data_IF_258282779344
#
_entry.id   IF_258282779344
#
_cell.length_a   1.000
_cell.length_b   1.000
_cell.length_c   1.000
_cell.angle_alpha   90.00
_cell.angle_beta   90.00
_cell.angle_gamma   90.00
#
_symmetry.space_group_name_H-M   'P 1'
#
loop_
_entity.id
_entity.type
_entity.pdbx_description
1 polymer ?
#
# COMPACT_ATOMS: atom_id res chain seq x y z
N UNK A 1 -17.04 26.79 -33.80
CA UNK A 1 -17.84 25.71 -33.03
C UNK A 1 -16.31 24.97 -32.62
N UNK A 2 -15.00 24.84 -32.56
CA UNK A 2 -13.71 24.07 -32.02
C UNK A 2 -13.55 24.39 -30.52
N UNK A 3 -14.38 25.66 -29.77
CA UNK A 3 -14.15 26.52 -28.73
C UNK A 3 -14.67 25.45 -27.49
N UNK A 4 -16.15 24.97 -27.74
CA UNK A 4 -16.96 24.31 -27.52
C UNK A 4 -16.43 22.78 -26.91
N UNK A 5 -15.97 22.35 -27.75
CA UNK A 5 -15.31 20.89 -27.96
C UNK A 5 -14.25 21.06 -26.69
N UNK A 6 -13.52 21.92 -26.23
CA UNK A 6 -12.55 22.19 -25.34
C UNK A 6 -13.06 21.87 -24.47
N UNK A 7 -14.17 22.35 -23.81
CA UNK A 7 -14.80 22.66 -22.69
C UNK A 7 -15.32 21.50 -22.39
N UNK A 8 -15.71 20.21 -23.29
CA UNK A 8 -16.56 19.42 -23.01
C UNK A 8 -15.92 18.18 -22.46
N UNK A 9 -14.42 18.39 -23.38
CA UNK A 9 -13.26 17.73 -23.16
C UNK A 9 -12.97 17.68 -21.44
N UNK A 10 -13.08 19.09 -21.09
CA UNK A 10 -12.29 19.31 -19.56
C UNK A 10 -13.39 18.78 -18.58
N UNK A 11 -14.63 19.12 -19.20
CA UNK A 11 -15.98 18.85 -18.15
C UNK A 11 -15.44 17.00 -17.85
N UNK A 12 -15.65 16.27 -19.25
CA UNK A 12 -15.40 14.48 -18.81
C UNK A 12 -14.19 14.29 -18.17
N UNK A 13 -13.36 14.73 -18.04
CA UNK A 13 -12.06 14.58 -17.16
C UNK A 13 -12.39 14.46 -15.69
N UNK A 14 -13.50 15.39 -14.99
CA UNK A 14 -13.71 15.88 -13.56
C UNK A 14 -14.73 14.97 -13.13
N UNK A 15 -15.47 13.86 -14.22
CA UNK A 15 -16.09 12.83 -13.72
C UNK A 15 -15.95 11.56 -13.76
N UNK A 16 -14.38 11.35 -14.01
CA UNK A 16 -13.53 10.19 -13.93
C UNK A 16 -13.67 9.52 -12.52
N UNK A 17 -14.49 8.54 -11.91
CA UNK A 17 -14.57 8.38 -10.40
C UNK A 17 -12.55 8.04 -10.03
N UNK A 18 -12.69 8.86 -9.27
CA UNK A 18 -11.08 8.91 -8.81
C UNK A 18 -11.48 7.34 -7.62
N UNK A 19 -11.25 6.32 -7.53
CA UNK A 19 -11.40 5.22 -6.87
C UNK A 19 -10.16 4.80 -6.02
N UNK A 20 -9.68 6.00 -5.53
CA UNK A 20 -8.40 5.73 -4.80
C UNK A 20 -8.67 4.70 -3.72
N UNK A 21 -8.28 3.30 -4.45
CA UNK A 21 -8.05 2.22 -3.27
C UNK A 21 -6.64 2.13 -2.03
N UNK A 22 -7.09 2.56 -1.06
CA UNK A 22 -6.80 2.42 0.08
C UNK A 22 -5.27 1.30 0.21
N UNK A 23 -4.14 2.25 0.06
CA UNK A 23 -3.01 1.39 0.32
C UNK A 23 -2.33 0.79 1.45
N UNK A 24 -2.25 -0.54 1.78
CA UNK A 24 -1.49 -0.83 3.07
C UNK A 24 -0.16 -1.12 3.34
N UNK A 25 0.68 -0.29 3.59
CA UNK A 25 2.19 -0.45 3.31
C UNK A 25 2.49 -0.58 4.53
N UNK A 26 2.88 -2.42 4.92
CA UNK A 26 3.50 -3.36 5.77
C UNK A 26 4.98 -3.40 6.03
N UNK A 27 5.96 -3.26 6.53
CA UNK A 27 7.64 -3.01 6.72
C UNK A 27 7.90 -4.20 7.40
N UNK A 28 8.44 -4.99 6.92
CA UNK A 28 9.18 -6.29 7.71
C UNK A 28 10.51 -6.12 7.57
N UNK A 29 11.20 -6.76 9.23
CA UNK A 29 12.60 -7.08 9.29
C UNK A 29 12.92 -8.00 8.65
N UNK A 30 14.21 -8.45 9.02
CA UNK A 30 14.51 -9.82 8.18
C UNK A 30 14.33 -11.00 8.68
N UNK A 31 13.53 -11.42 9.91
CA UNK A 31 13.06 -12.75 10.37
C UNK A 31 11.83 -12.81 9.93
N UNK A 32 11.30 -11.55 8.99
CA UNK A 32 9.84 -11.32 8.95
C UNK A 32 8.94 -10.90 9.82
N UNK A 33 9.15 -10.42 11.03
CA UNK A 33 8.81 -9.78 11.58
C UNK A 33 8.31 -8.43 11.41
N UNK A 34 6.75 -8.25 11.52
CA UNK A 34 6.45 -6.74 11.36
C UNK A 34 6.63 -6.23 12.02
N UNK A 35 6.88 -4.57 11.22
CA UNK A 35 8.00 -3.33 12.38
C UNK A 35 6.75 -2.58 11.90
N UNK A 36 6.01 -1.65 10.93
CA UNK A 36 5.31 -1.37 10.56
C UNK A 36 3.67 -1.81 9.77
N UNK A 37 2.76 -1.07 9.63
CA UNK A 37 1.80 -1.31 9.36
C UNK A 37 0.66 0.32 9.01
N UNK A 38 0.56 0.74 8.37
CA UNK A 38 -0.43 1.40 7.99
C UNK A 38 -0.93 1.99 6.44
N UNK A 39 -1.97 2.75 6.57
CA UNK A 39 -2.71 3.77 5.25
C UNK A 39 -1.46 4.74 5.09
N UNK A 40 -0.54 5.02 5.96
CA UNK A 40 0.18 6.07 5.58
C UNK A 40 1.68 5.28 5.39
N UNK A 41 1.89 5.97 4.23
CA UNK A 41 3.65 5.56 3.47
C UNK A 41 5.20 5.91 4.79
N UNK A 42 5.73 4.58 4.72
CA UNK A 42 6.33 4.55 6.27
C UNK A 42 7.20 5.62 6.30
N UNK A 43 7.64 6.18 4.46
CA UNK A 43 8.97 6.79 3.97
C UNK A 43 8.59 7.55 2.84
N UNK A 44 9.36 8.90 2.36
CA UNK A 44 9.00 9.10 0.97
C UNK A 44 9.05 8.31 -0.27
N UNK A 45 7.96 7.60 -0.83
CA UNK A 45 7.65 7.27 -1.91
C UNK A 45 8.39 7.61 -3.34
N UNK A 46 8.86 8.89 -3.65
CA UNK A 46 9.17 9.59 -4.43
C UNK A 46 10.70 8.61 -4.72
N UNK A 47 11.62 8.16 -3.89
CA UNK A 47 12.71 7.92 -3.95
C UNK A 47 12.68 6.37 -4.00
N UNK A 48 13.54 5.92 -4.38
CA UNK A 48 13.84 3.91 -4.60
C UNK A 48 13.52 3.25 -3.02
N UNK A 49 12.88 2.20 -3.38
CA UNK A 49 12.13 1.91 -1.84
C UNK A 49 13.54 1.43 -1.04
N UNK A 50 14.86 1.13 -1.60
CA UNK A 50 15.93 0.69 -1.12
C UNK A 50 16.85 2.01 -0.14
N UNK A 51 16.87 3.28 -1.00
CA UNK A 51 16.97 4.19 -0.36
C UNK A 51 16.17 4.68 1.11
N UNK A 52 14.94 4.71 1.09
CA UNK A 52 13.63 5.06 1.69
C UNK A 52 13.96 4.48 2.83
N UNK A 53 14.41 2.78 3.12
CA UNK A 53 14.20 1.90 3.81
C UNK A 53 15.93 2.09 4.70
N UNK A 54 16.73 2.62 4.23
CA UNK A 54 18.14 2.42 4.28
C UNK A 54 18.30 3.98 5.33
N UNK A 55 17.41 4.85 4.99
CA UNK A 55 17.38 6.29 5.61
C UNK A 55 16.41 6.61 6.54
N UNK A 56 15.42 5.61 6.82
CA UNK A 56 14.14 5.11 7.32
C UNK A 56 14.63 4.20 8.78
N UNK A 57 14.12 4.37 10.08
CA UNK A 57 14.05 3.33 10.78
C UNK A 57 14.44 2.21 10.51
N UNK A 58 13.54 1.59 9.73
CA UNK A 58 13.55 0.75 8.98
C UNK A 58 14.89 -0.61 8.28
N UNK A 59 16.34 0.02 8.60
CA UNK A 59 17.25 -0.44 7.68
C UNK A 59 17.43 -2.17 7.85
N UNK A 60 17.64 -2.51 6.70
CA UNK A 60 17.50 -4.30 6.31
C UNK A 60 16.16 -4.63 6.55
N UNK A 61 15.17 -4.13 6.19
CA UNK A 61 13.85 -4.49 6.15
C UNK A 61 13.66 -4.83 4.58
N UNK A 62 12.28 -4.70 4.76
CA UNK A 62 11.78 -4.33 2.89
C UNK A 62 10.15 -4.49 3.17
N UNK A 63 9.51 -3.60 1.97
CA UNK A 63 8.34 -3.49 2.36
C UNK A 63 7.46 -3.87 1.03
N UNK A 64 6.34 -4.14 1.71
CA UNK A 64 5.20 -4.73 0.87
C UNK A 64 3.88 -3.70 0.69
N UNK A 65 3.88 -3.66 -0.25
CA UNK A 65 2.16 -2.62 -0.55
C UNK A 65 1.20 -3.39 -0.62
N UNK A 66 0.04 -3.29 -0.38
CA UNK A 66 -0.76 -4.07 -0.29
C UNK A 66 -2.12 -3.26 -0.54
N UNK A 67 -3.09 -3.07 -1.58
CA UNK A 67 -3.96 -2.64 -2.00
C UNK A 67 -5.45 -3.27 -1.38
N UNK A 68 -5.92 -2.82 -0.16
CA UNK A 68 -7.12 -2.94 0.97
C UNK A 68 -8.41 -1.97 0.07
N UNK A 69 -9.37 -3.25 0.50
CA UNK A 69 -10.96 -2.58 -0.27
C UNK A 69 -11.49 -2.08 1.49
N UNK A 70 -11.10 -2.58 2.44
CA UNK A 70 -11.84 -2.21 3.72
C UNK A 70 -10.76 -1.54 4.44
N UNK A 71 -10.13 -2.46 5.47
CA UNK A 71 -8.98 -1.47 6.38
C UNK A 71 -7.69 -1.85 6.52
N UNK A 72 -7.04 -0.74 6.33
CA UNK A 72 -5.76 -1.38 6.97
C UNK A 72 -5.26 -0.75 8.27
N UNK A 73 -5.13 -1.41 9.10
CA UNK A 73 -4.84 -1.47 10.76
C UNK A 73 -3.17 -1.41 11.06
N UNK A 74 -3.15 -0.17 11.93
CA UNK A 74 -1.82 -0.19 12.62
C UNK A 74 -1.13 -1.14 12.94
N UNK A 75 0.04 -1.36 13.16
CA UNK A 75 0.62 -2.51 13.49
C UNK A 75 0.29 -2.52 14.92
N UNK A 76 0.85 -3.12 15.84
CA UNK A 76 0.09 -3.32 17.25
C UNK A 76 -0.93 -2.86 17.92
N UNK A 77 -2.18 -2.58 17.11
CA UNK A 77 -3.55 -2.09 17.11
C UNK A 77 -4.29 -3.73 16.95
N UNK A 78 -3.97 -4.66 16.03
CA UNK A 78 -4.56 -5.82 16.02
C UNK A 78 -3.96 -6.77 17.13
N UNK A 79 -2.26 -6.58 17.61
CA UNK A 79 -2.38 -7.53 18.52
C UNK A 79 -2.74 -7.83 19.80
N UNK A 80 -3.83 -6.42 20.40
CA UNK A 80 -4.47 -6.79 21.58
C UNK A 80 -5.85 -7.29 20.94
N UNK A 81 -6.07 -7.36 19.96
CA UNK A 81 -7.95 -7.29 19.56
C UNK A 81 -8.15 -8.70 18.58
N UNK A 82 -7.37 -9.32 18.01
CA UNK A 82 -7.57 -10.55 17.55
C UNK A 82 -6.22 -11.30 17.28
N UNK A 83 -6.19 -12.42 17.37
CA UNK A 83 -5.51 -13.59 17.42
C UNK A 83 -5.69 -13.93 15.28
N UNK A 84 -5.32 -13.16 15.01
CA UNK A 84 -5.39 -12.52 12.93
C UNK A 84 -4.26 -12.75 12.58
N UNK A 85 -4.14 -14.77 12.16
CA UNK A 85 -3.22 -14.78 11.59
C UNK A 85 -2.14 -14.28 10.90
N UNK A 86 -1.19 -14.50 11.29
CA UNK A 86 0.33 -13.62 10.74
C UNK A 86 0.69 -13.24 9.15
N UNK A 87 0.14 -12.24 8.71
CA UNK A 87 0.21 -12.26 7.20
C UNK A 87 1.93 -12.88 6.75
N UNK A 88 2.02 -13.90 6.72
CA UNK A 88 3.10 -14.65 6.11
C UNK A 88 3.03 -14.52 4.81
N UNK A 89 4.45 -13.44 4.42
CA UNK A 89 5.00 -13.50 2.92
C UNK A 89 5.00 -14.34 1.70
N UNK A 90 5.70 -14.93 2.63
CA UNK A 90 5.60 -16.40 1.17
C UNK A 90 3.98 -16.80 0.59
N UNK A 91 3.28 -16.63 1.01
CA UNK A 91 1.69 -17.19 0.98
C UNK A 91 0.96 -15.81 0.00
N UNK A 92 1.34 -14.48 0.00
CA UNK A 92 1.03 -13.48 -0.96
C UNK A 92 1.03 -13.60 -2.25
N UNK A 93 2.32 -14.30 -2.93
CA UNK A 93 2.83 -14.40 -4.10
C UNK A 93 2.26 -15.46 -4.55
N UNK A 94 1.82 -16.86 -4.05
CA UNK A 94 1.37 -17.65 -4.00
C UNK A 94 -0.31 -17.46 -4.61
N UNK A 95 -0.93 -16.73 -3.92
CA UNK A 95 -2.75 -16.21 -3.85
C UNK A 95 -2.44 -15.55 -5.24
N UNK A 96 -1.79 -14.54 -5.61
CA UNK A 96 -1.77 -13.70 -7.20
C UNK A 96 -1.66 -14.38 -8.25
N UNK A 97 -0.99 -15.59 -8.08
CA UNK A 97 -0.17 -16.60 -9.28
C UNK A 97 -2.00 -17.88 -9.70
N UNK A 98 -2.40 -17.43 -8.61
CA UNK A 98 -4.06 -18.45 -8.77
C UNK A 98 -5.06 -18.04 -9.23
N UNK A 99 -4.88 -16.63 -9.49
CA UNK A 99 -6.39 -16.49 -10.77
C UNK A 99 -5.89 -16.45 -11.88
N UNK A 100 -5.93 -17.32 -12.79
CA UNK A 100 -6.49 -17.17 -14.42
C UNK A 100 -7.52 -17.97 -14.29
#
# INVERSE_FOLDING_TARGET
>A
MKRTFRLFLLAALLVAPFTARAMCYTVFDRKSDVLYRSDAPPFDLSLPTSVGITDSRFTGGYLVIIPVNDECYPYGVLDRATNQSAFEPKNYYKRLRGKE
#
